data_IF_077886633605
#
_entry.id   IF_077886633605
#
_cell.length_a   1.000
_cell.length_b   1.000
_cell.length_c   1.000
_cell.angle_alpha   90.00
_cell.angle_beta   90.00
_cell.angle_gamma   90.00
#
_symmetry.space_group_name_H-M   'P 1'
#
loop_
_entity.id
_entity.type
_entity.pdbx_description
1 polymer ?
#
# COMPACT_ATOMS: atom_id res chain seq x y z
N UNK A 1 -30.88 -50.12 -4.43
CA UNK A 1 -31.83 -48.92 -3.29
C UNK A 1 -31.40 -47.91 -3.63
N UNK A 2 -32.44 -46.70 -3.79
CA UNK A 2 -32.50 -45.05 -3.89
C UNK A 2 -31.44 -44.36 -3.98
N UNK A 3 -31.84 -43.54 -5.20
CA UNK A 3 -32.62 -42.59 -5.35
C UNK A 3 -32.84 -41.77 -5.24
N UNK A 4 -32.95 -40.71 -5.03
CA UNK A 4 -33.59 -39.04 -4.77
C UNK A 4 -32.87 -38.31 -4.12
N UNK A 5 -32.32 -37.23 -4.64
CA UNK A 5 -32.62 -35.81 -4.38
C UNK A 5 -32.11 -35.26 -5.54
N UNK A 6 -32.23 -34.93 -6.67
CA UNK A 6 -31.83 -33.66 -7.39
C UNK A 6 -32.38 -32.44 -6.94
N UNK A 7 -32.39 -31.19 -7.33
CA UNK A 7 -30.91 -30.49 -8.22
C UNK A 7 -31.71 -28.84 -8.15
N UNK A 8 -30.16 -28.08 -8.51
CA UNK A 8 -30.75 -26.94 -9.96
C UNK A 8 -31.25 -25.66 -8.88
N UNK A 9 -30.78 -24.75 -9.06
CA UNK A 9 -31.23 -23.01 -9.84
C UNK A 9 -30.12 -22.31 -9.22
N UNK A 10 -29.65 -21.55 -10.15
CA UNK A 10 -29.44 -20.86 -11.46
C UNK A 10 -29.37 -19.68 -11.62
N UNK A 11 -27.82 -19.37 -11.84
CA UNK A 11 -27.71 -18.01 -12.43
C UNK A 11 -28.79 -16.59 -12.56
N UNK A 12 -27.79 -15.44 -12.19
CA UNK A 12 -28.02 -14.00 -12.98
C UNK A 12 -28.85 -13.12 -11.97
N UNK A 13 -28.03 -12.17 -11.72
CA UNK A 13 -27.77 -11.40 -12.65
C UNK A 13 -28.49 -9.89 -12.23
N UNK A 14 -28.33 -8.53 -11.89
CA UNK A 14 -28.80 -6.96 -11.97
C UNK A 14 -28.38 -6.26 -10.94
N UNK A 15 -28.17 -5.27 -11.15
CA UNK A 15 -27.50 -4.05 -10.25
C UNK A 15 -29.03 -3.55 -10.18
N UNK A 16 -29.17 -2.12 -9.33
CA UNK A 16 -29.78 -1.21 -9.75
C UNK A 16 -29.32 -0.29 -8.27
N UNK A 17 -28.95 1.17 -8.49
CA UNK A 17 -28.84 2.37 -7.77
C UNK A 17 -29.60 3.11 -7.56
N UNK A 18 -30.16 3.66 -6.54
CA UNK A 18 -31.01 4.72 -5.99
C UNK A 18 -30.99 5.61 -4.67
N UNK A 19 -29.85 6.49 -5.00
CA UNK A 19 -30.50 7.99 -4.71
C UNK A 19 -30.70 8.41 -4.01
N UNK A 20 -29.77 8.99 -3.05
CA UNK A 20 -30.23 10.29 -1.86
C UNK A 20 -30.48 11.38 -2.81
N UNK A 21 -31.91 11.45 -2.37
CA UNK A 21 -32.54 13.03 -2.81
C UNK A 21 -33.20 13.63 -1.64
N UNK A 22 -32.92 14.66 -1.38
CA UNK A 22 -32.76 15.97 -0.04
C UNK A 22 -34.74 16.17 0.11
N UNK A 23 -34.86 15.98 1.35
CA UNK A 23 -36.04 16.47 1.57
C UNK A 23 -36.05 17.39 3.08
N UNK A 24 -35.55 18.32 3.08
CA UNK A 24 -35.19 18.74 4.71
C UNK A 24 -37.17 19.41 4.77
N UNK A 25 -37.39 19.26 6.44
CA UNK A 25 -38.69 19.55 7.06
C UNK A 25 -38.49 19.67 8.56
N UNK A 26 -38.37 21.07 8.70
CA UNK A 26 -38.79 21.58 9.95
C UNK A 26 -39.86 21.25 11.47
N UNK A 27 -39.64 20.18 12.35
CA UNK A 27 -40.44 20.59 13.30
C UNK A 27 -39.54 20.22 14.49
N UNK A 28 -39.50 21.82 14.88
CA UNK A 28 -39.45 22.76 16.79
C UNK A 28 -40.27 21.69 17.49
N UNK A 29 -39.68 20.80 18.98
CA UNK A 29 -40.49 21.20 19.92
C UNK A 29 -39.87 21.19 21.36
N UNK A 30 -39.48 22.41 21.71
CA UNK A 30 -38.71 22.16 23.35
C UNK A 30 -39.51 21.73 24.23
N UNK A 31 -37.99 21.10 25.10
CA UNK A 31 -37.58 20.99 27.06
C UNK A 31 -39.02 20.21 27.77
N UNK A 32 -39.32 19.71 28.88
CA UNK A 32 -37.50 20.21 29.63
C UNK A 32 -36.98 18.75 30.17
N UNK A 33 -36.35 19.13 31.18
CA UNK A 33 -35.39 17.86 31.56
C UNK A 33 -35.69 17.36 33.09
N UNK A 34 -34.83 16.47 33.28
CA UNK A 34 -34.32 16.62 34.65
C UNK A 34 -32.98 14.88 34.58
N UNK A 35 -31.85 15.88 35.31
CA UNK A 35 -30.44 15.65 35.48
C UNK A 35 -30.60 15.02 37.16
N UNK A 36 -30.59 13.49 37.71
CA UNK A 36 -29.81 12.98 38.88
C UNK A 36 -29.71 11.39 39.05
N UNK A 37 -29.45 10.35 39.03
CA UNK A 37 -27.71 10.42 39.20
C UNK A 37 -27.45 9.26 39.00
N UNK A 38 -26.04 9.15 38.75
CA UNK A 38 -24.60 8.14 39.55
C UNK A 38 -24.67 7.52 40.68
N UNK A 39 -25.04 6.49 40.17
CA UNK A 39 -24.70 5.48 41.42
C UNK A 39 -23.30 4.70 41.17
N UNK A 40 -22.68 4.86 41.96
CA UNK A 40 -20.90 4.04 42.06
C UNK A 40 -21.05 2.84 42.43
N UNK A 41 -19.96 2.23 41.85
CA UNK A 41 -19.86 0.63 42.29
C UNK A 41 -17.92 0.72 42.09
N UNK A 42 -16.96 1.34 43.19
CA UNK A 42 -15.79 1.17 43.19
C UNK A 42 -15.07 -0.68 43.21
N UNK A 43 -14.23 -1.19 41.98
CA UNK A 43 -13.25 -1.65 43.04
C UNK A 43 -11.89 -1.87 42.40
N UNK A 44 -11.25 -2.41 43.69
CA UNK A 44 -9.72 -1.97 43.64
C UNK A 44 -9.00 -3.20 43.15
N UNK A 45 -8.32 -3.57 42.68
CA UNK A 45 -6.99 -4.67 42.31
C UNK A 45 -5.62 -4.13 41.91
N UNK A 46 -4.52 -3.86 42.57
CA UNK A 46 -3.17 -4.15 42.91
C UNK A 46 -3.07 -4.24 41.42
N UNK A 47 -1.75 -3.30 41.11
CA UNK A 47 -0.49 -2.83 40.40
C UNK A 47 1.00 -3.60 41.65
N UNK A 48 1.21 -4.65 40.66
CA UNK A 48 2.20 -5.36 41.47
C UNK A 48 3.68 -4.26 40.59
N UNK A 49 4.44 -3.75 41.02
CA UNK A 49 5.76 -2.99 40.42
C UNK A 49 6.81 -3.93 40.82
N UNK A 50 7.53 -4.56 40.01
CA UNK A 50 8.42 -5.45 39.95
C UNK A 50 9.91 -4.31 39.06
N UNK A 51 10.79 -3.61 39.66
CA UNK A 51 11.56 -3.19 38.97
C UNK A 51 12.92 -4.23 38.84
N UNK A 52 13.47 -4.65 37.40
CA UNK A 52 15.06 -4.75 37.43
C UNK A 52 15.30 -5.02 35.62
N UNK A 53 16.77 -4.56 35.42
CA UNK A 53 17.50 -4.50 34.80
C UNK A 53 17.31 -4.12 33.39
N UNK A 54 17.69 -2.59 33.50
CA UNK A 54 19.01 -2.14 32.24
C UNK A 54 19.29 -3.30 31.38
N UNK A 55 18.75 -3.42 30.34
CA UNK A 55 19.42 -3.78 29.06
C UNK A 55 20.00 -2.83 27.86
N UNK A 56 20.80 -3.12 27.87
CA UNK A 56 21.72 -2.21 26.57
C UNK A 56 21.16 -1.81 25.41
N UNK A 57 20.41 -0.66 24.78
CA UNK A 57 19.93 -0.55 23.52
C UNK A 57 21.52 -0.46 22.18
N UNK A 58 20.67 -1.80 21.29
CA UNK A 58 21.69 -1.91 20.69
C UNK A 58 21.57 -0.40 19.99
N UNK A 59 23.05 0.07 19.76
CA UNK A 59 22.96 1.15 18.51
C UNK A 59 22.92 0.46 17.15
N UNK A 60 21.31 1.04 16.41
CA UNK A 60 22.13 0.23 14.84
C UNK A 60 23.07 0.88 14.08
N UNK A 61 23.83 -0.05 13.81
CA UNK A 61 25.13 -0.25 13.46
C UNK A 61 24.93 -0.03 11.72
N UNK A 62 25.06 1.60 11.52
CA UNK A 62 25.02 1.89 10.41
C UNK A 62 26.62 1.11 9.65
N UNK A 63 25.92 0.00 8.84
CA UNK A 63 26.76 -0.62 8.47
C UNK A 63 26.53 0.48 7.08
N UNK A 64 27.55 1.29 6.85
CA UNK A 64 27.87 2.17 5.48
C UNK A 64 28.05 0.71 4.29
N UNK A 65 27.20 0.48 3.86
CA UNK A 65 26.74 0.28 2.44
C UNK A 65 27.67 1.39 1.49
N UNK A 66 28.67 0.89 1.04
CA UNK A 66 29.59 1.67 -0.47
C UNK A 66 27.83 1.66 -1.02
N UNK A 67 26.84 2.52 -1.38
CA UNK A 67 25.82 2.31 -2.43
C UNK A 67 26.80 2.78 -3.65
N UNK A 68 27.12 1.78 -4.62
CA UNK A 68 27.02 2.58 -6.14
C UNK A 68 25.69 3.14 -6.44
N UNK A 69 25.65 4.12 -6.67
CA UNK A 69 24.49 4.52 -7.53
C UNK A 69 24.13 4.07 -8.31
N UNK A 70 22.66 3.57 -8.92
CA UNK A 70 22.15 3.06 -9.60
C UNK A 70 23.32 3.86 -10.97
N UNK A 71 23.51 3.16 -11.88
CA UNK A 71 24.28 3.84 -12.98
C UNK A 71 22.92 4.12 -13.95
N UNK A 72 22.94 5.20 -13.67
CA UNK A 72 21.83 6.10 -14.87
C UNK A 72 22.88 5.94 -16.13
N UNK A 73 22.43 4.72 -16.97
CA UNK A 73 22.99 4.11 -17.81
C UNK A 73 22.39 4.06 -19.14
N UNK A 74 22.45 4.85 -20.08
CA UNK A 74 22.29 4.97 -21.73
C UNK A 74 21.14 4.83 -22.36
N UNK A 75 19.81 4.78 -21.36
CA UNK A 75 18.63 4.73 -22.28
C UNK A 75 17.74 3.85 -21.72
N UNK A 76 16.93 3.85 -21.91
CA UNK A 76 15.52 2.72 -21.59
C UNK A 76 15.83 1.41 -21.96
N UNK A 77 16.24 0.50 -21.73
CA UNK A 77 16.24 -0.90 -22.03
C UNK A 77 14.97 -1.56 -22.81
N UNK A 78 15.34 -2.35 -24.22
CA UNK A 78 14.03 -2.45 -25.04
C UNK A 78 13.14 -3.61 -24.43
N UNK A 79 13.07 -4.19 -23.37
CA UNK A 79 11.93 -4.72 -22.41
C UNK A 79 10.96 -3.63 -21.53
N UNK A 80 11.25 -2.53 -21.66
CA UNK A 80 11.06 -1.39 -20.90
C UNK A 80 9.88 -0.60 -22.08
N UNK A 81 8.56 -0.77 -21.76
CA UNK A 81 7.65 -0.22 -22.38
C UNK A 81 7.15 1.07 -22.11
N UNK A 82 6.75 2.02 -22.67
CA UNK A 82 5.80 3.27 -21.88
C UNK A 82 4.83 2.67 -21.29
N UNK A 83 4.45 1.49 -20.99
CA UNK A 83 3.41 0.88 -20.15
C UNK A 83 3.80 -0.09 -18.78
N UNK A 84 5.54 -0.32 -19.04
CA UNK A 84 6.00 -0.83 -17.78
C UNK A 84 6.58 -2.18 -18.57
N UNK A 85 7.10 -3.17 -17.86
CA UNK A 85 8.12 -4.60 -18.14
C UNK A 85 7.45 -5.24 -19.33
N UNK A 86 7.75 -5.79 -20.06
CA UNK A 86 7.65 -6.73 -21.00
C UNK A 86 7.88 -7.95 -20.88
N UNK A 87 6.95 -8.71 -20.35
CA UNK A 87 6.87 -10.24 -20.26
C UNK A 87 6.38 -10.55 -18.75
N UNK A 88 6.82 -9.04 -17.77
CA UNK A 88 6.12 -8.99 -16.47
C UNK A 88 4.45 -7.92 -16.04
N UNK A 89 3.77 -8.58 -16.54
CA UNK A 89 2.50 -8.07 -16.04
C UNK A 89 2.15 -7.67 -14.84
N UNK A 90 2.51 -8.00 -14.10
CA UNK A 90 2.96 -7.56 -12.22
C UNK A 90 3.27 -6.02 -12.28
N UNK A 91 4.33 -5.48 -12.75
CA UNK A 91 4.72 -4.45 -13.13
C UNK A 91 5.32 -4.00 -14.24
N UNK A 92 3.93 -4.37 -15.27
CA UNK A 92 2.90 -3.24 -16.25
C UNK A 92 1.93 -2.28 -15.60
N UNK A 93 1.63 -0.85 -16.22
CA UNK A 93 1.00 -0.52 -15.86
C UNK A 93 -0.09 -0.69 -16.47
N UNK A 94 -1.25 -0.57 -15.53
CA UNK A 94 -3.05 -0.94 -15.98
C UNK A 94 -3.54 0.06 -17.05
N UNK A 95 -4.24 -0.76 -17.97
CA UNK A 95 -5.03 0.08 -19.23
C UNK A 95 -3.87 0.74 -20.34
N UNK A 96 -4.29 1.67 -20.34
CA UNK A 96 -3.09 2.78 -21.16
C UNK A 96 -2.19 3.83 -20.08
N UNK A 97 -2.26 3.51 -19.09
CA UNK A 97 -1.68 4.15 -18.02
C UNK A 97 0.12 4.20 -18.49
N UNK A 98 0.58 5.15 -18.16
CA UNK A 98 1.58 5.29 -18.24
C UNK A 98 3.18 5.31 -16.86
N UNK A 99 3.76 4.78 -16.97
CA UNK A 99 5.00 4.93 -15.62
C UNK A 99 5.63 6.11 -15.61
N UNK A 100 5.71 6.58 -14.56
CA UNK A 100 6.78 7.78 -14.27
C UNK A 100 8.02 7.40 -13.40
N UNK A 101 8.00 5.93 -12.69
CA UNK A 101 9.26 5.56 -12.48
C UNK A 101 8.96 4.34 -12.92
N UNK A 102 10.70 3.35 -13.00
CA UNK A 102 10.26 2.13 -12.92
C UNK A 102 11.71 1.92 -12.64
N UNK A 103 11.94 0.70 -12.06
CA UNK A 103 12.96 -0.33 -11.63
C UNK A 103 13.18 -2.26 -11.60
N UNK A 104 14.44 -2.30 -11.88
CA UNK A 104 14.39 -3.44 -12.15
C UNK A 104 15.87 -3.68 -11.09
N UNK A 105 15.76 -5.19 -10.68
CA UNK A 105 17.33 -5.31 -10.12
C UNK A 105 16.97 -7.45 -10.22
N UNK A 106 18.02 -8.16 -9.69
CA UNK A 106 17.54 -9.65 -9.21
C UNK A 106 16.88 -10.10 -10.68
N UNK A 107 15.95 -10.23 -11.24
CA UNK A 107 15.28 -10.66 -11.61
C UNK A 107 13.72 -10.34 -11.36
N UNK A 108 13.60 -8.65 -10.04
CA UNK A 108 12.65 -8.43 -10.22
C UNK A 108 12.23 -7.28 -10.68
N UNK A 109 11.12 -6.36 -10.93
CA UNK A 109 10.55 -5.62 -11.83
C UNK A 109 9.94 -4.83 -11.29
N UNK A 110 9.50 -3.26 -10.91
CA UNK A 110 8.68 -2.61 -10.28
C UNK A 110 8.34 -1.08 -11.36
N UNK A 111 7.18 -0.68 -11.67
CA UNK A 111 6.87 0.60 -11.78
C UNK A 111 5.79 1.46 -10.96
N UNK A 112 5.90 2.57 -11.01
CA UNK A 112 4.99 3.61 -10.59
C UNK A 112 4.48 3.96 -11.38
N UNK A 113 2.96 3.88 -12.03
CA UNK A 113 2.05 4.50 -12.73
C UNK A 113 1.39 5.44 -12.40
N UNK A 114 0.86 5.78 -13.61
CA UNK A 114 0.10 7.12 -13.35
C UNK A 114 -1.35 6.97 -13.98
N UNK A 115 -2.71 7.25 -13.44
CA UNK A 115 -4.21 7.03 -13.88
C UNK A 115 -4.40 8.46 -15.00
N UNK A 116 -4.12 7.77 -16.40
CA UNK A 116 -4.04 8.53 -17.46
C UNK A 116 -3.20 9.50 -17.08
N UNK A 117 -3.20 10.56 -17.96
CA UNK A 117 -2.02 11.80 -17.87
C UNK A 117 -1.86 12.79 -16.58
N UNK A 118 -2.56 12.47 -15.76
CA UNK A 118 -2.55 13.67 -14.03
C UNK A 118 -3.21 12.66 -13.29
N UNK A 119 -3.81 11.69 -13.22
CA UNK A 119 -4.82 11.05 -12.17
C UNK A 119 -3.59 10.70 -11.24
N UNK A 120 -4.18 10.01 -10.36
CA UNK A 120 -3.06 9.23 -9.31
C UNK A 120 -2.42 8.37 -9.61
N UNK A 121 -1.22 8.13 -8.66
CA UNK A 121 0.02 7.17 -8.94
C UNK A 121 -0.56 6.09 -8.31
N UNK A 122 0.05 5.19 -8.81
CA UNK A 122 -0.03 3.53 -8.18
C UNK A 122 1.29 2.61 -8.81
N UNK A 123 1.55 2.03 -7.20
CA UNK A 123 2.86 0.80 -7.34
C UNK A 123 2.28 -0.63 -8.59
N UNK A 124 3.32 -1.26 -8.92
CA UNK A 124 3.27 -1.90 -9.57
C UNK A 124 4.36 -2.85 -9.32
N UNK A 125 4.39 -4.51 -8.83
CA UNK A 125 5.64 -4.69 -9.08
C UNK A 125 5.33 -6.15 -9.35
N UNK A 126 6.83 -7.03 -9.54
CA UNK A 126 6.73 -8.49 -9.40
C UNK A 126 8.05 -8.67 -8.89
N UNK A 127 7.85 -9.41 -7.83
CA UNK A 127 8.49 -9.59 -6.54
C UNK A 127 8.48 -11.67 -6.46
N UNK A 128 10.23 -12.19 -6.72
CA UNK A 128 9.69 -13.58 -6.58
C UNK A 128 8.76 -14.29 -7.12
N UNK A 129 8.66 -14.17 -8.52
CA UNK A 129 7.18 -14.52 -8.63
C UNK A 129 5.77 -14.25 -8.62
N UNK A 130 5.66 -13.55 -7.46
CA UNK A 130 4.36 -12.67 -7.29
C UNK A 130 4.31 -11.41 -7.97
N UNK A 131 2.93 -10.81 -7.87
CA UNK A 131 2.65 -9.82 -8.19
C UNK A 131 2.04 -9.20 -6.94
N UNK A 132 2.13 -7.69 -6.96
CA UNK A 132 1.21 -6.90 -6.04
C UNK A 132 0.80 -4.94 -6.87
N UNK A 133 0.01 -4.82 -6.01
CA UNK A 133 -0.14 -3.52 -7.05
C UNK A 133 -0.77 -2.82 -5.41
N UNK A 134 -0.39 -1.64 -5.27
CA UNK A 134 -1.64 -0.57 -4.07
C UNK A 134 -1.32 0.72 -4.95
N UNK A 135 -2.28 2.15 -4.58
CA UNK A 135 -2.01 2.92 -4.71
C UNK A 135 -0.75 4.05 -3.98
N UNK A 136 -0.01 4.71 -4.35
CA UNK A 136 0.76 5.57 -3.39
C UNK A 136 0.26 6.53 -2.70
N UNK A 137 0.92 6.74 -1.47
CA UNK A 137 0.49 7.78 -0.58
C UNK A 137 1.03 8.72 -0.44
N UNK A 138 2.55 8.97 -0.77
CA UNK A 138 3.37 9.95 -1.09
C UNK A 138 4.44 9.74 -2.02
N UNK A 139 4.78 10.90 -2.88
CA UNK A 139 5.34 11.18 -4.01
C UNK A 139 6.16 12.36 -4.53
N UNK A 140 7.13 12.25 -4.59
CA UNK A 140 8.06 13.54 -4.96
C UNK A 140 8.62 13.26 -6.48
N UNK A 141 7.83 13.86 -7.44
CA UNK A 141 8.45 12.74 -8.50
C UNK A 141 9.80 14.06 -9.33
N UNK A 142 10.46 14.60 -8.44
CA UNK A 142 11.42 16.03 -8.70
C UNK A 142 12.59 14.68 -8.52
N UNK A 143 12.71 14.20 -7.25
CA UNK A 143 13.57 13.10 -6.21
C UNK A 143 13.53 11.71 -7.14
N UNK A 144 12.32 11.26 -7.87
CA UNK A 144 11.30 9.83 -7.67
C UNK A 144 11.29 9.23 -6.88
N UNK A 145 10.97 9.93 -5.18
CA UNK A 145 11.09 9.63 -4.30
C UNK A 145 9.63 9.16 -4.00
N UNK A 146 8.80 7.95 -3.88
CA UNK A 146 7.46 7.27 -2.98
C UNK A 146 7.29 6.33 -2.17
N UNK A 147 6.20 6.47 -1.17
CA UNK A 147 5.94 5.52 -0.32
C UNK A 147 4.69 4.69 -1.05
N UNK A 148 4.39 3.88 -0.58
CA UNK A 148 3.60 2.56 -0.93
C UNK A 148 2.95 1.91 0.38
N UNK A 149 1.91 2.23 1.21
CA UNK A 149 1.17 1.52 1.97
C UNK A 149 1.27 -0.20 1.65
N UNK A 150 1.81 -0.72 3.23
CA UNK A 150 1.99 -2.30 2.82
C UNK A 150 1.45 -2.82 4.23
N UNK A 151 0.84 -2.63 4.85
CA UNK A 151 -0.11 -2.91 6.18
C UNK A 151 0.80 -4.61 6.27
N UNK A 152 1.96 -4.54 7.49
CA UNK A 152 1.81 -3.56 8.80
C UNK A 152 3.39 -2.66 8.32
N UNK A 153 3.70 -2.68 7.11
CA UNK A 153 4.98 -2.00 6.57
C UNK A 153 4.48 -0.74 5.43
N UNK A 154 5.72 0.10 5.56
CA UNK A 154 5.61 0.70 3.99
C UNK A 154 6.79 0.82 3.41
N UNK A 155 6.47 0.82 2.24
CA UNK A 155 7.75 1.18 1.40
C UNK A 155 7.91 2.07 0.79
N UNK A 156 9.15 2.47 1.03
CA UNK A 156 10.13 3.46 0.86
C UNK A 156 10.89 3.66 -0.70
N UNK A 157 10.55 4.02 -2.34
CA UNK A 157 11.07 3.93 -3.52
C UNK A 157 11.86 5.10 -2.98
N UNK A 158 13.05 4.97 -3.89
CA UNK A 158 14.13 5.84 -4.38
C UNK A 158 14.76 5.34 -5.61
N UNK A 159 15.39 6.08 -6.39
CA UNK A 159 16.09 5.84 -8.00
C UNK A 159 17.34 4.66 -7.55
N UNK A 160 17.60 4.26 -6.34
CA UNK A 160 18.74 3.91 -5.51
C UNK A 160 18.25 2.45 -5.33
N UNK A 161 16.69 2.18 -4.99
CA UNK A 161 16.14 1.01 -4.10
C UNK A 161 15.09 1.22 -3.45
N UNK A 162 14.29 0.12 -3.28
CA UNK A 162 13.71 0.28 -2.32
C UNK A 162 13.39 -0.23 -0.81
N UNK A 163 13.61 0.83 0.15
CA UNK A 163 13.32 -0.04 1.42
C UNK A 163 11.88 -0.02 2.34
N UNK A 164 12.13 -1.20 3.34
CA UNK A 164 10.70 -1.61 3.81
C UNK A 164 11.07 -0.91 5.65
N UNK A 165 9.98 -0.25 5.65
CA UNK A 165 10.35 0.33 7.21
C UNK A 165 8.79 -1.11 7.93
N UNK A 166 8.75 -1.30 9.08
CA UNK A 166 7.86 -2.10 9.42
C UNK A 166 8.62 -3.38 10.72
N UNK A 167 7.76 -4.05 10.99
CA UNK A 167 8.44 -4.72 11.67
C UNK A 167 9.43 -5.74 11.65
N UNK A 168 9.74 -5.99 10.36
CA UNK A 168 10.90 -6.80 9.64
C UNK A 168 11.37 -5.71 8.21
N UNK A 169 12.35 -4.65 8.73
CA UNK A 169 12.65 -3.94 7.89
C UNK A 169 13.84 -4.74 6.69
N UNK A 170 13.56 -3.97 5.44
CA UNK A 170 14.70 -4.53 4.45
C UNK A 170 14.75 -3.63 4.07
N UNK A 171 15.99 -3.95 2.98
CA UNK A 171 16.42 -2.67 1.77
C UNK A 171 16.78 -3.96 0.51
N UNK A 172 16.50 -3.27 -0.53
CA UNK A 172 16.66 -4.00 -1.94
C UNK A 172 17.24 -2.65 -2.41
N UNK A 173 18.72 -2.91 -3.08
CA UNK A 173 19.44 -1.99 -3.97
C UNK A 173 18.33 -2.51 -5.73
N UNK A 174 18.66 -1.33 -6.57
CA UNK A 174 18.28 -1.42 -7.72
C UNK A 174 19.79 -2.08 -8.64
N UNK A 175 19.07 -2.58 -9.94
CA UNK A 175 20.40 -2.89 -10.55
C UNK A 175 20.27 -1.96 -11.35
N UNK A 176 19.01 -1.36 -11.85
CA UNK A 176 18.47 -0.04 -12.62
C UNK A 176 17.53 0.69 -12.27
N UNK A 177 17.51 1.94 -12.13
CA UNK A 177 16.28 2.58 -12.03
C UNK A 177 16.05 3.76 -13.43
N UNK A 178 14.64 4.37 -13.88
CA UNK A 178 14.94 4.68 -15.17
C UNK A 178 13.07 5.87 -14.79
N UNK A 179 13.69 7.09 -15.43
CA UNK A 179 12.24 8.03 -15.60
C UNK A 179 11.50 8.81 -16.66
N UNK A 180 10.25 8.54 -16.57
CA UNK A 180 9.64 9.15 -17.84
C UNK A 180 9.94 10.33 -18.54
#
# INVERSE_FOLDING_TARGET
MNRFLWGLLGFAVVATICAIGAFGFVVFQNKPGSTADKASATMTTTVTSTASSIAQKPTPQQTTSTTTAPKKDSGRPSNLSDHGWSGYPGASCNSNDTWVFAAEGHGNYMTICRVGQSGGLYYRGYFDGGSWEADVSYSDLGSSTFEVPAYPAVFHISPNGLAVSGPDPLYYEFEASFTA
#
